data_IF_472691186108
#
_entry.id   IF_472691186108
#
_cell.length_a   1.000
_cell.length_b   1.000
_cell.length_c   1.000
_cell.angle_alpha   90.00
_cell.angle_beta   90.00
_cell.angle_gamma   90.00
#
_symmetry.space_group_name_H-M   'P 1'
#
loop_
_entity.id
_entity.type
_entity.pdbx_description
1 polymer ?
#
# COMPACT_ATOMS: atom_id res chain seq x y z
N UNK A 1 4.33 57.02 -32.27
CA UNK A 1 4.14 56.94 -30.68
C UNK A 1 3.70 56.45 -30.17
N UNK A 2 3.48 55.00 -29.79
CA UNK A 2 4.63 55.04 -28.56
C UNK A 2 5.58 53.75 -28.31
N UNK A 3 6.46 53.92 -28.30
CA UNK A 3 7.52 52.99 -27.91
C UNK A 3 7.45 52.24 -26.87
N UNK A 4 6.96 50.94 -26.51
CA UNK A 4 7.51 49.95 -25.41
C UNK A 4 8.88 48.63 -25.38
N UNK A 5 9.55 49.64 -25.00
CA UNK A 5 10.88 48.94 -24.56
C UNK A 5 10.71 48.26 -23.23
N UNK A 6 10.65 47.06 -23.70
CA UNK A 6 10.64 45.66 -22.48
C UNK A 6 11.98 45.53 -21.95
N UNK A 7 12.57 46.26 -20.81
CA UNK A 7 13.51 46.08 -20.09
C UNK A 7 13.42 44.96 -19.16
N UNK A 8 13.60 43.93 -19.76
CA UNK A 8 13.47 42.37 -18.33
C UNK A 8 15.20 41.80 -18.59
N UNK A 9 16.09 42.80 -17.36
CA UNK A 9 16.35 42.39 -15.83
C UNK A 9 17.10 41.25 -15.91
N UNK A 10 18.40 41.51 -15.49
CA UNK A 10 19.06 40.81 -14.86
C UNK A 10 19.79 39.72 -15.60
N UNK A 11 20.58 39.11 -16.01
CA UNK A 11 22.08 38.68 -16.26
C UNK A 11 22.08 37.23 -14.90
N UNK A 12 21.55 36.25 -15.31
CA UNK A 12 21.96 34.82 -14.79
C UNK A 12 23.25 34.71 -15.31
N UNK A 13 23.94 34.28 -14.13
CA UNK A 13 25.32 33.88 -14.27
C UNK A 13 25.66 32.85 -15.17
N UNK A 14 27.17 33.06 -16.10
CA UNK A 14 27.33 32.31 -16.85
C UNK A 14 27.53 30.51 -16.87
N UNK A 15 27.29 30.01 -15.67
CA UNK A 15 27.18 28.48 -15.06
C UNK A 15 25.73 28.39 -15.38
N UNK A 16 24.60 29.01 -15.38
CA UNK A 16 23.24 28.76 -16.17
C UNK A 16 23.24 28.59 -17.75
N UNK A 17 23.65 29.32 -18.66
CA UNK A 17 24.07 29.04 -19.90
C UNK A 17 24.81 28.28 -19.88
N UNK A 18 25.81 27.90 -19.65
CA UNK A 18 27.00 27.03 -19.80
C UNK A 18 26.07 25.22 -19.55
N UNK A 19 25.44 25.21 -18.65
CA UNK A 19 24.28 24.19 -17.93
C UNK A 19 22.96 23.92 -19.44
N UNK A 20 22.60 24.64 -19.84
CA UNK A 20 21.47 25.08 -20.60
C UNK A 20 22.15 24.12 -21.98
N UNK A 21 23.74 24.76 -22.83
CA UNK A 21 24.41 24.46 -23.63
C UNK A 21 24.61 23.04 -23.45
N UNK A 22 25.03 22.57 -22.24
CA UNK A 22 25.37 20.92 -21.59
C UNK A 22 24.05 20.18 -22.20
N UNK A 23 22.97 20.61 -21.46
CA UNK A 23 21.65 19.53 -21.76
C UNK A 23 21.60 19.79 -22.85
N UNK A 24 21.63 20.74 -23.94
CA UNK A 24 21.45 20.77 -25.52
C UNK A 24 22.45 19.74 -26.07
N UNK A 25 23.78 19.75 -26.07
CA UNK A 25 24.42 18.76 -26.06
C UNK A 25 23.94 17.53 -25.84
N UNK A 26 24.17 17.16 -25.01
CA UNK A 26 23.81 15.95 -24.50
C UNK A 26 22.30 15.54 -25.00
N UNK A 27 21.35 16.18 -25.24
CA UNK A 27 20.26 16.07 -26.16
C UNK A 27 20.33 15.27 -27.19
N UNK A 28 21.32 16.51 -27.81
CA UNK A 28 21.57 16.19 -29.75
C UNK A 28 22.29 14.53 -29.70
N UNK A 29 23.53 14.19 -28.37
CA UNK A 29 23.80 13.12 -28.45
C UNK A 29 23.01 11.80 -27.98
N UNK A 30 21.78 12.22 -27.38
CA UNK A 30 20.84 10.81 -27.53
C UNK A 30 19.76 10.97 -28.14
N UNK A 31 19.57 11.73 -29.48
CA UNK A 31 19.01 11.86 -30.59
C UNK A 31 17.78 12.27 -29.97
N UNK A 32 17.78 13.02 -28.76
CA UNK A 32 16.28 13.50 -27.88
C UNK A 32 15.73 15.01 -28.81
N UNK A 33 14.66 15.02 -28.98
CA UNK A 33 14.25 16.34 -29.82
C UNK A 33 13.94 17.34 -28.85
N UNK A 34 14.74 18.41 -29.32
CA UNK A 34 15.09 19.58 -28.40
C UNK A 34 13.73 19.65 -27.67
N UNK A 35 12.86 19.87 -28.03
CA UNK A 35 11.02 20.01 -27.89
C UNK A 35 10.72 19.28 -27.03
N UNK A 36 11.35 18.23 -26.69
CA UNK A 36 10.81 17.57 -25.52
C UNK A 36 11.42 17.72 -24.09
N UNK A 37 12.52 18.72 -24.04
CA UNK A 37 12.89 19.47 -22.78
C UNK A 37 12.46 20.58 -22.70
N UNK A 38 11.50 21.19 -23.24
CA UNK A 38 10.91 22.05 -22.71
C UNK A 38 9.09 21.43 -22.22
N UNK A 39 9.09 20.21 -22.45
CA UNK A 39 7.32 19.91 -22.23
C UNK A 39 6.77 20.15 -22.96
N UNK A 40 6.73 20.66 -24.26
CA UNK A 40 5.52 21.02 -25.13
C UNK A 40 5.59 19.93 -25.87
N UNK A 41 5.94 18.55 -26.17
CA UNK A 41 5.65 17.45 -27.19
C UNK A 41 5.23 16.92 -26.13
N UNK A 42 5.39 16.66 -24.70
CA UNK A 42 4.55 15.52 -23.73
C UNK A 42 2.99 15.67 -23.67
N UNK A 43 3.03 15.14 -24.82
CA UNK A 43 0.77 14.59 -24.99
C UNK A 43 1.16 13.63 -23.84
N UNK A 44 0.53 14.01 -22.71
CA UNK A 44 -0.24 12.91 -21.62
C UNK A 44 -1.39 11.68 -22.30
N UNK A 45 -0.96 10.86 -23.11
CA UNK A 45 -2.15 9.99 -24.08
C UNK A 45 -2.35 9.20 -22.87
N UNK A 46 -3.59 9.63 -22.36
CA UNK A 46 -4.43 9.22 -21.29
C UNK A 46 -5.27 7.78 -22.06
N UNK A 47 -4.06 6.09 -22.31
CA UNK A 47 -5.11 5.37 -22.83
C UNK A 47 -5.29 4.69 -21.41
N UNK A 48 -6.82 5.40 -21.52
CA UNK A 48 -8.00 4.33 -20.66
C UNK A 48 -8.57 3.62 -21.66
N UNK A 49 -7.79 1.85 -22.11
CA UNK A 49 -8.12 1.37 -22.08
C UNK A 49 -8.34 0.46 -21.76
N UNK A 50 -9.71 -0.17 -21.56
CA UNK A 50 -10.60 -0.56 -20.04
C UNK A 50 -9.56 -1.51 -19.46
N UNK A 51 -8.95 -1.13 -18.07
CA UNK A 51 -8.31 -2.09 -17.17
C UNK A 51 -9.43 -3.40 -16.95
N UNK A 52 -8.79 -4.51 -17.34
CA UNK A 52 -9.53 -5.72 -16.82
C UNK A 52 -9.24 -5.29 -15.12
N UNK A 53 -10.92 -5.36 -14.98
CA UNK A 53 -11.19 -5.27 -13.52
C UNK A 53 -10.56 -7.00 -12.79
N UNK A 54 -9.46 -7.28 -12.48
CA UNK A 54 -9.74 -8.69 -11.27
C UNK A 54 -10.11 -7.81 -9.77
N UNK A 55 -11.46 -8.59 -9.48
CA UNK A 55 -11.33 -8.82 -8.26
C UNK A 55 -10.75 -8.84 -7.32
N UNK A 56 -10.45 -8.08 -6.25
CA UNK A 56 -9.61 -8.65 -5.80
C UNK A 56 -9.69 -9.93 -4.79
N UNK A 57 -9.28 -11.20 -4.84
CA UNK A 57 -9.47 -12.21 -3.69
C UNK A 57 -9.40 -11.63 -2.17
N UNK A 58 -10.23 -11.39 -1.80
CA UNK A 58 -10.31 -11.54 -0.50
C UNK A 58 -9.64 -12.27 0.55
N UNK A 59 -9.69 -13.58 0.08
CA UNK A 59 -8.97 -14.86 1.19
C UNK A 59 -8.17 -15.27 1.21
N UNK A 60 -7.46 -15.04 -0.06
CA UNK A 60 -5.46 -15.03 0.00
C UNK A 60 -5.28 -13.88 1.14
N UNK A 61 -5.92 -12.51 1.46
CA UNK A 61 -4.98 -11.97 2.26
C UNK A 61 -5.66 -11.89 3.97
N UNK A 62 -6.87 -13.34 3.84
CA UNK A 62 -7.63 -13.51 5.63
C UNK A 62 -6.10 -13.89 6.40
N UNK A 63 -6.25 -13.00 7.66
CA UNK A 63 -4.84 -13.84 8.33
C UNK A 63 -4.87 -14.73 8.90
N UNK A 64 -3.79 -15.41 8.77
CA UNK A 64 -3.70 -16.58 9.41
C UNK A 64 -2.57 -16.35 10.93
N UNK A 65 -3.08 -16.99 11.83
CA UNK A 65 -2.02 -16.54 13.19
C UNK A 65 -0.96 -17.77 12.97
N UNK A 66 0.24 -17.32 12.89
CA UNK A 66 1.41 -17.81 12.86
C UNK A 66 2.03 -18.80 13.53
N UNK A 67 1.19 -19.00 14.94
CA UNK A 67 2.41 -20.13 15.98
C UNK A 67 1.07 -20.19 16.67
N UNK A 68 0.53 -21.06 17.35
CA UNK A 68 -0.52 -21.28 18.37
C UNK A 68 -1.14 -20.41 19.42
N UNK A 69 0.27 -19.81 20.54
CA UNK A 69 0.39 -19.17 20.95
C UNK A 69 -0.47 -17.64 20.68
N UNK A 70 -0.12 -17.23 19.40
CA UNK A 70 -0.53 -16.10 19.27
C UNK A 70 -1.76 -15.92 19.35
N UNK A 71 -2.73 -17.18 18.84
CA UNK A 71 -3.80 -17.45 18.81
C UNK A 71 -4.39 -17.44 19.79
N UNK A 72 -4.11 -18.00 20.98
CA UNK A 72 -4.20 -18.13 22.27
C UNK A 72 -4.63 -16.51 23.29
N UNK A 73 -3.60 -15.96 22.60
CA UNK A 73 -3.39 -14.41 22.72
C UNK A 73 -4.34 -13.78 23.11
N UNK A 74 -4.65 -13.96 21.49
CA UNK A 74 -6.16 -13.05 20.59
C UNK A 74 -7.25 -13.54 21.27
N UNK A 75 -7.50 -14.62 21.82
CA UNK A 75 -8.83 -15.40 22.37
C UNK A 75 -8.95 -14.63 23.49
N UNK A 76 -7.47 -14.71 24.57
CA UNK A 76 -7.92 -13.83 25.35
C UNK A 76 -8.15 -12.44 25.44
N UNK A 77 -8.00 -11.63 24.86
CA UNK A 77 -7.99 -9.95 24.48
C UNK A 77 -9.49 -10.24 23.80
N UNK A 78 -9.84 -11.13 23.31
CA UNK A 78 -11.24 -10.69 22.59
C UNK A 78 -12.42 -11.52 23.45
N UNK A 79 -12.48 -12.18 24.56
CA UNK A 79 -12.67 -12.83 25.97
C UNK A 79 -12.71 -12.11 26.82
N UNK A 80 -11.78 -10.98 26.92
CA UNK A 80 -11.16 -10.46 28.22
C UNK A 80 -11.10 -11.31 29.22
N UNK A 81 -11.02 -12.42 29.63
CA UNK A 81 -10.63 -13.40 29.78
C UNK A 81 -9.06 -14.30 30.02
N UNK A 82 -8.13 -14.56 30.51
CA UNK A 82 -7.24 -14.48 30.70
C UNK A 82 -7.17 -16.74 30.25
N UNK A 83 -6.55 -17.10 29.84
CA UNK A 83 -7.11 -18.98 29.52
C UNK A 83 -6.56 -19.95 30.57
N UNK A 84 -5.95 -19.31 31.73
CA UNK A 84 -5.52 -19.34 32.91
C UNK A 84 -6.23 -19.69 33.75
N UNK A 85 -7.68 -18.39 34.02
CA UNK A 85 -8.93 -18.90 34.80
C UNK A 85 -9.96 -19.50 34.16
N UNK A 86 -9.85 -19.99 33.10
CA UNK A 86 -10.87 -20.63 32.33
C UNK A 86 -11.08 -22.19 32.96
N UNK A 87 -12.71 -22.54 32.84
CA UNK A 87 -12.38 -23.99 32.68
C UNK A 87 -12.06 -25.05 32.41
N UNK A 88 -11.43 -25.96 32.48
CA UNK A 88 -10.58 -27.54 31.97
C UNK A 88 -11.05 -27.66 30.32
N UNK A 89 -12.38 -27.75 30.99
CA UNK A 89 -13.50 -27.98 29.33
C UNK A 89 -13.07 -27.00 28.57
N UNK A 90 -13.39 -26.09 28.88
CA UNK A 90 -13.28 -24.83 27.85
C UNK A 90 -11.90 -24.36 27.18
N UNK A 91 -10.95 -24.74 28.03
CA UNK A 91 -9.74 -25.07 27.35
C UNK A 91 -9.40 -25.95 26.46
N UNK A 92 -9.72 -27.23 27.22
CA UNK A 92 -9.86 -28.85 25.69
C UNK A 92 -10.55 -28.16 24.47
N UNK A 93 -11.66 -27.55 24.78
CA UNK A 93 -12.35 -26.94 23.34
C UNK A 93 -11.68 -26.12 22.54
N UNK A 94 -11.16 -25.02 23.08
CA UNK A 94 -10.55 -24.36 22.29
C UNK A 94 -9.19 -25.05 21.63
N UNK A 95 -8.62 -25.85 22.65
CA UNK A 95 -7.12 -26.37 22.02
C UNK A 95 -7.51 -27.78 21.26
N UNK A 96 -8.59 -27.98 21.05
CA UNK A 96 -9.38 -28.60 19.84
C UNK A 96 -9.70 -27.88 18.28
N UNK A 97 -10.39 -26.90 18.72
CA UNK A 97 -10.15 -25.81 17.18
C UNK A 97 -8.85 -25.47 16.89
N UNK A 98 -7.78 -25.24 17.55
CA UNK A 98 -6.55 -24.65 17.41
C UNK A 98 -5.72 -25.80 16.65
N UNK A 99 -5.82 -26.93 16.98
CA UNK A 99 -5.51 -28.23 15.85
C UNK A 99 -6.14 -28.31 14.62
N UNK A 100 -7.07 -27.91 14.80
CA UNK A 100 -7.70 -27.76 13.51
C UNK A 100 -7.53 -26.50 12.28
N UNK A 101 -7.57 -25.61 13.10
CA UNK A 101 -7.66 -24.06 12.37
C UNK A 101 -6.96 -23.17 12.80
N UNK A 102 -6.56 -22.61 12.08
CA UNK A 102 -5.52 -20.93 12.66
C UNK A 102 -5.91 -19.63 11.98
N UNK A 103 -6.84 -19.75 11.09
CA UNK A 103 -7.88 -19.00 10.44
C UNK A 103 -8.27 -17.73 11.46
N UNK A 104 -7.94 -16.78 11.54
CA UNK A 104 -8.09 -15.75 12.64
C UNK A 104 -9.55 -15.60 12.49
N UNK A 105 -10.24 -15.47 11.34
CA UNK A 105 -11.95 -15.13 11.53
C UNK A 105 -12.34 -15.96 11.77
N UNK A 106 -12.33 -17.43 11.21
CA UNK A 106 -13.13 -18.28 11.99
C UNK A 106 -13.07 -18.45 13.04
N UNK A 107 -11.30 -18.99 13.85
CA UNK A 107 -11.34 -19.23 15.06
C UNK A 107 -11.98 -18.37 15.89
N UNK A 108 -11.99 -16.73 15.83
CA UNK A 108 -12.65 -16.05 16.70
C UNK A 108 -14.04 -16.16 16.91
N UNK A 109 -15.06 -16.15 15.91
CA UNK A 109 -15.91 -16.60 15.44
C UNK A 109 -16.83 -17.83 16.15
N UNK A 110 -15.71 -19.30 15.47
CA UNK A 110 -16.52 -20.43 16.22
C UNK A 110 -16.05 -19.90 17.96
N UNK A 111 -14.98 -19.53 18.99
CA UNK A 111 -14.99 -19.60 19.94
C UNK A 111 -16.23 -18.45 20.22
N UNK A 112 -16.52 -17.40 20.03
CA UNK A 112 -17.24 -16.66 20.53
C UNK A 112 -18.90 -17.32 20.23
N UNK A 113 -18.98 -18.18 19.15
CA UNK A 113 -20.36 -19.05 19.11
C UNK A 113 -20.50 -20.20 20.45
N UNK A 114 -19.21 -20.42 20.60
CA UNK A 114 -19.35 -21.42 21.93
C UNK A 114 -19.85 -20.63 23.46
N UNK A 115 -19.18 -19.61 23.09
CA UNK A 115 -19.09 -18.68 25.05
C UNK A 115 -20.22 -17.98 24.65
N UNK A 116 -21.20 -17.74 23.35
CA UNK A 116 -22.58 -17.18 23.84
C UNK A 116 -23.52 -18.17 23.95
N UNK A 117 -23.53 -19.36 23.82
CA UNK A 117 -24.22 -20.17 23.58
C UNK A 117 -24.31 -21.34 24.69
N UNK A 118 -23.00 -21.39 25.29
CA UNK A 118 -22.84 -21.90 26.72
C UNK A 118 -23.06 -21.29 28.19
N UNK A 119 -23.71 -20.04 28.32
CA UNK A 119 -23.91 -19.08 29.18
C UNK A 119 -25.75 -19.16 29.30
#
# INVERSE_FOLDING_TARGET
MWSLQVKHGALLSGSVVERADCVHALARQLNILISALYGSDLRVVLRIDELQHQPFDIRQFEYHFPIVIAVKLAIADDLTIPLARMLDEDRAFIDSILAEMLNRSEVLACIRDYFRNGQ
#
